data_IF_709496809064
#
_entry.id   IF_709496809064
#
_cell.length_a   1.000
_cell.length_b   1.000
_cell.length_c   1.000
_cell.angle_alpha   90.00
_cell.angle_beta   90.00
_cell.angle_gamma   90.00
#
_symmetry.space_group_name_H-M   'P 1'
#
loop_
_entity.id
_entity.type
_entity.pdbx_description
1 polymer ?
#
# COMPACT_ATOMS: atom_id res chain seq x y z
N UNK A 1 -11.38 -6.31 3.72
CA UNK A 1 -10.60 -8.07 3.28
C UNK A 1 -10.84 -8.83 4.32
N UNK A 2 -11.61 -10.00 4.23
CA UNK A 2 -11.58 -11.05 5.40
C UNK A 2 -10.08 -11.40 5.55
N UNK A 3 -9.46 -11.63 6.44
CA UNK A 3 -8.29 -12.53 7.34
C UNK A 3 -8.88 -14.09 7.32
N UNK A 4 -8.07 -15.00 7.32
CA UNK A 4 -8.59 -16.33 7.28
C UNK A 4 -9.05 -17.01 8.90
N UNK A 5 -8.66 -15.98 10.20
CA UNK A 5 -9.59 -16.38 11.27
C UNK A 5 -11.08 -15.66 11.36
N UNK A 6 -11.59 -14.43 10.44
CA UNK A 6 -12.54 -13.86 9.93
C UNK A 6 -13.31 -14.87 9.20
N UNK A 7 -12.63 -15.50 8.16
CA UNK A 7 -13.38 -16.52 7.25
C UNK A 7 -13.87 -17.74 8.05
N UNK A 8 -12.86 -18.32 8.94
CA UNK A 8 -13.35 -19.51 9.93
C UNK A 8 -14.33 -19.11 11.05
N UNK A 9 -14.28 -17.88 11.49
CA UNK A 9 -15.48 -17.69 12.43
C UNK A 9 -16.82 -17.39 11.57
N UNK A 10 -16.84 -17.13 10.10
CA UNK A 10 -18.02 -17.29 9.35
C UNK A 10 -18.51 -18.26 9.07
N UNK A 11 -17.59 -19.06 9.02
CA UNK A 11 -18.18 -20.95 8.32
C UNK A 11 -18.41 -21.49 9.87
N UNK A 12 -18.07 -21.47 10.86
CA UNK A 12 -18.09 -21.95 12.18
C UNK A 12 -19.86 -21.83 12.73
N UNK A 13 -20.28 -21.06 11.90
CA UNK A 13 -22.31 -20.74 11.99
C UNK A 13 -23.17 -21.55 11.68
N UNK A 14 -22.47 -21.94 10.33
CA UNK A 14 -22.90 -23.00 9.11
C UNK A 14 -22.44 -24.07 8.73
N UNK A 15 -21.63 -24.37 9.28
CA UNK A 15 -20.71 -26.32 9.94
C UNK A 15 -20.43 -26.80 11.19
N UNK A 16 -21.18 -27.96 11.28
CA UNK A 16 -21.06 -28.53 13.16
C UNK A 16 -19.63 -29.02 13.13
N UNK A 17 -18.66 -29.10 11.91
CA UNK A 17 -17.70 -29.49 11.61
C UNK A 17 -16.36 -28.24 12.20
N UNK A 18 -15.88 -28.57 13.73
CA UNK A 18 -14.79 -28.22 13.78
C UNK A 18 -13.14 -28.17 13.29
N UNK A 19 -12.64 -27.57 11.97
CA UNK A 19 -12.00 -27.41 11.27
C UNK A 19 -10.30 -27.27 12.07
N UNK A 20 -9.93 -28.35 12.36
CA UNK A 20 -9.11 -28.40 13.31
C UNK A 20 -7.80 -27.14 13.03
N UNK A 21 -7.06 -26.96 14.20
CA UNK A 21 -6.36 -25.30 13.89
C UNK A 21 -5.15 -25.74 12.34
N UNK A 22 -5.21 -26.81 11.85
CA UNK A 22 -4.18 -27.73 11.29
C UNK A 22 -4.78 -27.77 9.97
N UNK A 23 -6.13 -28.06 9.88
CA UNK A 23 -6.39 -28.00 8.48
C UNK A 23 -7.23 -26.87 7.89
N UNK A 24 -6.54 -26.37 6.90
CA UNK A 24 -6.87 -25.33 6.19
C UNK A 24 -7.36 -25.66 5.49
N UNK A 25 -8.67 -24.85 4.88
CA UNK A 25 -9.01 -25.54 2.99
C UNK A 25 -8.22 -24.65 2.19
N UNK A 26 -8.06 -26.13 1.39
CA UNK A 26 -6.68 -25.71 0.30
C UNK A 26 -8.02 -25.85 -1.15
N UNK A 27 -9.61 -25.57 -1.51
CA UNK A 27 -9.83 -25.05 -2.30
C UNK A 27 -11.54 -24.69 -1.74
N UNK A 28 -12.34 -23.69 -2.59
CA UNK A 28 -13.48 -23.42 -2.49
C UNK A 28 -14.00 -23.06 -3.96
N UNK A 29 -15.56 -24.15 -4.65
CA UNK A 29 -15.20 -24.12 -5.24
C UNK A 29 -14.53 -24.36 -7.14
N UNK A 30 -13.99 -24.81 -6.71
CA UNK A 30 -12.92 -25.75 -7.79
C UNK A 30 -11.75 -24.63 -7.61
N UNK A 31 -12.00 -23.55 -7.04
CA UNK A 31 -10.85 -22.53 -6.91
C UNK A 31 -9.96 -22.50 -5.74
N UNK A 32 -8.50 -22.96 -5.73
CA UNK A 32 -7.65 -23.61 -5.15
C UNK A 32 -6.98 -22.04 -4.29
N UNK A 33 -7.24 -22.10 -2.66
CA UNK A 33 -7.13 -21.10 -1.39
C UNK A 33 -5.02 -20.82 -1.95
N UNK A 34 -4.61 -22.06 -1.80
CA UNK A 34 -2.95 -21.77 -1.90
C UNK A 34 -2.27 -20.98 -2.14
N UNK A 35 -2.86 -19.98 -3.17
CA UNK A 35 -2.52 -18.17 -3.62
C UNK A 35 -2.71 -17.50 -2.50
N UNK A 36 -3.65 -17.77 -1.74
CA UNK A 36 -4.02 -17.11 -0.78
C UNK A 36 -3.18 -16.96 0.70
N UNK A 37 -2.97 -18.63 0.87
CA UNK A 37 -2.05 -18.67 1.91
C UNK A 37 -0.51 -18.37 1.46
N UNK A 38 -0.29 -18.24 0.34
CA UNK A 38 1.54 -18.11 -0.05
C UNK A 38 0.97 -16.52 0.15
N UNK A 39 0.39 -16.07 0.04
CA UNK A 39 0.54 -14.43 0.67
C UNK A 39 1.53 -14.03 1.90
N UNK A 40 2.51 -13.55 1.62
CA UNK A 40 3.46 -13.16 2.87
C UNK A 40 3.34 -11.59 2.93
N UNK A 41 3.17 -11.15 4.02
CA UNK A 41 2.96 -9.66 4.33
C UNK A 41 3.73 -8.71 3.54
N UNK A 42 3.31 -7.93 2.46
CA UNK A 42 4.36 -6.69 1.94
C UNK A 42 5.11 -6.09 2.76
N UNK A 43 7.03 -6.95 2.79
CA UNK A 43 7.43 -6.28 3.94
C UNK A 43 7.58 -4.67 3.11
N UNK A 44 7.54 -4.13 1.79
CA UNK A 44 8.09 -3.19 1.77
C UNK A 44 7.48 -1.71 2.52
N UNK A 45 8.57 -1.16 3.23
CA UNK A 45 8.09 0.24 3.78
C UNK A 45 8.00 1.35 2.33
N UNK A 46 6.20 1.26 2.34
CA UNK A 46 6.24 2.04 1.07
C UNK A 46 6.10 3.32 1.68
N UNK A 47 6.15 3.79 3.19
CA UNK A 47 6.07 4.68 3.51
C UNK A 47 7.66 4.78 4.55
N UNK A 48 8.47 6.03 4.50
CA UNK A 48 9.84 6.07 5.07
C UNK A 48 9.05 6.70 6.46
N UNK A 49 9.15 6.35 7.86
CA UNK A 49 8.55 6.27 9.18
C UNK A 49 9.23 7.47 9.83
N UNK A 50 10.84 8.27 8.88
CA UNK A 50 11.30 9.62 9.71
C UNK A 50 10.88 10.46 9.00
N UNK A 51 9.52 10.45 8.24
CA UNK A 51 8.78 11.66 7.13
C UNK A 51 7.45 11.69 7.66
N UNK A 52 7.24 13.07 8.08
CA UNK A 52 5.61 12.77 8.35
C UNK A 52 4.66 12.63 7.42
N UNK A 53 3.88 12.05 7.77
CA UNK A 53 2.60 11.93 6.76
C UNK A 53 2.42 13.42 6.11
N UNK A 54 2.18 14.49 6.86
CA UNK A 54 2.40 15.81 6.02
C UNK A 54 2.51 15.75 5.19
N UNK A 55 4.18 15.29 4.92
CA UNK A 55 4.82 15.60 3.82
C UNK A 55 4.46 14.24 3.03
N UNK A 56 4.22 13.63 3.30
CA UNK A 56 4.71 12.00 2.38
C UNK A 56 3.62 12.11 1.51
N UNK A 57 2.46 12.12 1.64
CA UNK A 57 1.16 12.16 1.19
C UNK A 57 1.16 13.10 0.12
N UNK A 58 1.00 14.52 0.26
CA UNK A 58 1.78 15.80 -0.66
C UNK A 58 2.39 15.12 -1.74
N UNK A 59 3.49 14.84 -1.32
CA UNK A 59 4.98 14.34 -1.94
C UNK A 59 4.27 13.01 -2.92
N UNK A 60 4.26 11.77 -2.79
CA UNK A 60 3.79 11.13 -3.30
C UNK A 60 2.84 11.43 -4.64
N UNK A 61 1.38 12.27 -4.20
CA UNK A 61 0.63 12.74 -5.14
C UNK A 61 1.31 13.58 -6.40
N UNK A 62 2.00 14.71 -6.11
CA UNK A 62 2.90 15.51 -6.45
C UNK A 62 3.73 14.37 -7.54
N UNK A 63 4.81 13.62 -7.00
CA UNK A 63 5.32 12.66 -7.72
C UNK A 63 4.73 12.38 -8.62
N UNK A 64 3.48 11.18 -8.29
CA UNK A 64 3.01 10.69 -9.82
C UNK A 64 2.27 11.61 -10.83
N UNK A 65 2.02 13.04 -10.45
CA UNK A 65 1.58 13.50 -11.58
C UNK A 65 2.70 14.33 -12.44
N UNK A 66 4.20 14.47 -11.87
CA UNK A 66 4.84 14.91 -12.90
C UNK A 66 5.52 13.65 -13.68
N UNK A 67 5.14 12.39 -12.93
CA UNK A 67 5.34 11.17 -14.04
C UNK A 67 4.50 11.07 -15.14
N UNK A 68 3.39 11.32 -14.67
CA UNK A 68 2.20 11.70 -15.67
C UNK A 68 2.86 12.62 -16.74
N UNK A 69 3.07 13.76 -16.43
CA UNK A 69 3.38 14.51 -17.36
C UNK A 69 4.66 14.69 -18.22
N UNK A 70 5.86 13.83 -17.56
CA UNK A 70 6.58 12.98 -18.36
C UNK A 70 6.26 11.50 -19.25
N UNK A 71 5.72 11.04 -19.10
CA UNK A 71 4.69 9.88 -20.09
C UNK A 71 3.49 10.25 -21.12
N UNK A 72 3.37 11.52 -20.17
CA UNK A 72 2.04 11.85 -21.37
C UNK A 72 2.49 12.58 -22.26
N UNK A 73 3.15 13.92 -22.06
CA UNK A 73 3.43 15.19 -22.28
C UNK A 73 5.10 15.36 -22.82
N UNK A 74 5.65 14.36 -23.26
CA UNK A 74 7.09 14.33 -23.54
C UNK A 74 7.90 15.22 -22.37
N UNK A 75 7.79 14.91 -21.53
CA UNK A 75 8.57 16.01 -20.33
C UNK A 75 9.80 15.45 -20.38
N UNK A 76 10.58 16.23 -20.35
CA UNK A 76 12.23 15.44 -20.40
C UNK A 76 12.39 14.85 -19.12
N UNK A 77 12.94 13.58 -18.78
CA UNK A 77 13.49 13.08 -17.71
C UNK A 77 14.43 13.92 -16.78
N UNK A 78 15.47 14.97 -17.19
CA UNK A 78 15.88 16.00 -16.55
C UNK A 78 14.98 16.79 -15.79
N UNK A 79 14.10 17.74 -16.50
CA UNK A 79 13.07 18.10 -16.05
C UNK A 79 12.18 17.89 -15.02
N UNK A 80 11.76 16.70 -15.07
CA UNK A 80 11.03 15.83 -13.85
C UNK A 80 11.58 15.84 -12.81
N UNK A 81 12.55 14.77 -13.11
CA UNK A 81 13.50 14.97 -11.73
C UNK A 81 13.57 16.14 -11.12
N UNK A 82 14.34 17.48 -11.51
CA UNK A 82 14.68 18.41 -11.18
C UNK A 82 12.96 19.48 -10.28
N UNK A 83 12.05 19.22 -11.38
CA UNK A 83 10.81 19.51 -10.73
C UNK A 83 10.33 18.58 -9.62
N UNK A 84 10.71 17.66 -9.27
CA UNK A 84 9.96 16.18 -8.31
C UNK A 84 10.61 17.19 -7.23
N UNK A 85 12.29 16.94 -7.59
CA UNK A 85 13.29 17.70 -5.92
C UNK A 85 12.84 19.12 -6.05
N UNK A 86 12.40 19.89 -6.34
CA UNK A 86 12.35 21.62 -6.15
C UNK A 86 10.66 21.67 -5.48
N UNK A 87 9.84 20.90 -6.14
CA UNK A 87 8.80 20.93 -5.33
C UNK A 87 8.57 19.96 -4.17
N UNK A 88 9.57 18.95 -4.16
CA UNK A 88 9.60 18.03 -2.88
C UNK A 88 10.20 18.86 -1.51
N UNK A 89 11.52 19.65 -1.61
CA UNK A 89 11.41 20.31 -0.65
C UNK A 89 10.59 21.85 -0.26
N UNK A 90 10.14 21.98 -1.46
CA UNK A 90 8.79 22.84 -1.17
C UNK A 90 7.95 22.19 -0.10
N UNK A 91 7.66 21.13 0.05
CA UNK A 91 6.44 20.31 0.27
C UNK A 91 7.17 20.03 1.50
N UNK A 92 8.23 20.06 1.84
CA UNK A 92 8.98 19.43 3.19
C UNK A 92 9.09 20.22 4.00
N UNK A 93 9.91 21.76 3.68
CA UNK A 93 9.19 23.26 4.35
C UNK A 93 8.25 23.47 5.05
N UNK A 94 7.07 23.18 4.38
CA UNK A 94 5.54 23.27 4.93
C UNK A 94 5.44 22.55 5.90
N UNK A 95 5.50 21.35 5.67
CA UNK A 95 5.07 20.17 6.40
C UNK A 95 5.89 20.41 7.84
N UNK A 96 7.24 20.75 7.67
CA UNK A 96 8.21 20.84 9.06
C UNK A 96 7.73 22.13 9.84
N UNK A 97 7.25 23.39 9.64
CA UNK A 97 6.21 24.03 9.88
C UNK A 97 5.10 23.70 9.72
N UNK A 98 4.14 22.65 9.61
CA UNK A 98 3.14 22.51 10.71
C UNK A 98 3.15 21.77 11.30
N UNK A 99 4.68 21.29 11.99
CA UNK A 99 4.98 20.08 13.14
C UNK A 99 5.07 21.24 14.22
N UNK A 100 6.07 22.03 13.88
CA UNK A 100 6.36 23.17 14.88
C UNK A 100 5.07 24.23 15.45
N UNK A 101 4.37 23.86 14.75
CA UNK A 101 2.82 24.60 15.38
C UNK A 101 1.61 23.57 16.50
#
# INVERSE_FOLDING_TARGET
>A
MINGGELAKVRSQYMNELYSRTDYSKEVKGISLESFYTLTRDDRKIYNPDLSSKFQEPFFKMMSDELKEMFLNDQSVKNTIKNIQDKGKALLKVAEEMNNK
#
